data_IF_799013446304
#
_entry.id   IF_799013446304
#
_cell.length_a   1.000
_cell.length_b   1.000
_cell.length_c   1.000
_cell.angle_alpha   90.00
_cell.angle_beta   90.00
_cell.angle_gamma   90.00
#
_symmetry.space_group_name_H-M   'P 1'
#
loop_
_entity.id
_entity.type
_entity.pdbx_description
1 polymer ?
#
# COMPACT_ATOMS: atom_id res chain seq x y z
N UNK A 1 -7.64 10.27 -2.29
CA UNK A 1 -8.39 11.07 -1.07
C UNK A 1 -8.56 11.92 -2.49
N UNK A 2 -9.68 12.51 -1.31
CA UNK A 2 -10.84 13.88 -1.92
C UNK A 2 -9.49 15.12 -2.61
N UNK A 3 -8.30 15.35 -1.75
CA UNK A 3 -6.99 16.42 -2.41
C UNK A 3 -6.64 15.90 -3.35
N UNK A 4 -6.36 14.54 -3.87
CA UNK A 4 -5.83 13.67 -4.81
C UNK A 4 -7.03 13.80 -6.31
N UNK A 5 -7.73 14.06 -5.97
CA UNK A 5 -8.93 14.07 -6.94
C UNK A 5 -8.74 15.21 -7.67
N UNK A 6 -9.14 16.46 -6.60
CA UNK A 6 -9.01 17.76 -7.35
C UNK A 6 -7.01 17.50 -7.77
N UNK A 7 -6.35 17.08 -8.32
CA UNK A 7 -5.03 17.19 -8.53
C UNK A 7 -4.15 18.01 -7.65
N UNK A 8 -4.66 17.75 -6.46
CA UNK A 8 -3.30 18.34 -5.62
C UNK A 8 -2.45 17.18 -4.88
N UNK A 9 -1.78 16.26 -5.75
CA UNK A 9 -1.51 15.34 -5.01
C UNK A 9 -0.14 15.63 -4.38
N UNK A 10 0.63 16.55 -5.05
CA UNK A 10 1.96 17.13 -4.35
C UNK A 10 1.16 17.38 -2.37
N UNK A 11 0.45 17.83 -2.46
CA UNK A 11 -0.34 18.16 -0.64
C UNK A 11 -0.55 16.60 -0.18
N UNK A 12 -1.43 15.66 -0.71
CA UNK A 12 -1.28 14.62 0.02
C UNK A 12 0.09 13.86 -0.07
N UNK A 13 1.19 14.05 -1.02
CA UNK A 13 2.47 13.94 -0.57
C UNK A 13 3.29 14.09 0.48
N UNK A 14 3.26 15.73 0.40
CA UNK A 14 3.71 16.00 1.97
C UNK A 14 3.06 15.85 3.11
N UNK A 15 1.56 15.94 3.47
CA UNK A 15 1.04 14.79 4.67
C UNK A 15 1.50 14.03 4.76
N UNK A 16 1.79 12.80 3.51
CA UNK A 16 2.36 11.16 3.71
C UNK A 16 3.64 11.30 4.34
N UNK A 17 4.46 12.31 4.09
CA UNK A 17 6.09 12.19 3.93
C UNK A 17 6.07 13.01 5.83
N UNK A 18 5.16 13.96 5.82
CA UNK A 18 5.40 14.65 7.46
C UNK A 18 5.02 12.95 8.31
N UNK A 19 4.30 12.32 8.01
CA UNK A 19 3.77 11.55 8.92
C UNK A 19 5.07 9.90 9.15
N UNK A 20 6.10 10.26 8.22
CA UNK A 20 7.35 9.37 9.02
C UNK A 20 8.11 9.66 9.96
N UNK A 21 8.26 11.37 9.78
CA UNK A 21 9.35 11.55 10.88
C UNK A 21 8.53 11.41 12.16
N UNK A 22 7.05 12.05 12.31
CA UNK A 22 6.01 12.20 13.16
C UNK A 22 5.59 10.58 14.12
N UNK A 23 6.02 9.31 13.80
CA UNK A 23 5.60 8.27 13.58
C UNK A 23 6.90 7.74 14.48
N UNK A 24 8.14 8.00 13.55
CA UNK A 24 9.45 7.95 14.33
C UNK A 24 10.00 8.50 15.61
N UNK A 25 9.06 9.83 15.73
CA UNK A 25 9.50 10.23 16.87
C UNK A 25 8.57 9.71 18.22
N UNK A 26 7.18 9.68 17.93
CA UNK A 26 5.97 9.48 18.96
C UNK A 26 6.80 7.95 19.60
N UNK A 27 6.95 7.09 18.35
CA UNK A 27 7.33 5.75 18.44
C UNK A 27 8.76 5.20 18.93
N UNK A 28 9.41 6.49 19.02
CA UNK A 28 11.01 6.18 19.63
C UNK A 28 10.71 6.74 21.59
N UNK A 29 10.06 7.68 21.23
CA UNK A 29 9.58 8.43 22.72
C UNK A 29 8.38 7.63 23.98
N UNK A 30 7.70 6.82 23.04
CA UNK A 30 6.96 6.10 24.07
C UNK A 30 7.51 4.62 24.03
N UNK A 31 8.00 4.11 23.29
CA UNK A 31 8.62 2.75 23.52
C UNK A 31 9.88 3.15 24.36
N UNK A 32 10.84 3.51 24.02
CA UNK A 32 11.99 3.87 25.32
C UNK A 32 11.80 4.90 26.39
N UNK A 33 10.34 5.28 26.21
CA UNK A 33 10.55 5.97 27.35
C UNK A 33 11.82 7.51 27.29
N UNK A 34 11.64 8.11 25.98
CA UNK A 34 12.60 9.63 26.09
C UNK A 34 11.46 10.67 26.75
N UNK A 35 12.10 12.02 26.79
CA UNK A 35 11.44 12.82 26.31
C UNK A 35 10.26 13.11 27.83
N UNK A 36 10.77 12.49 28.71
CA UNK A 36 9.50 12.55 30.29
C UNK A 36 8.22 11.88 29.53
N UNK A 37 8.13 10.83 28.59
CA UNK A 37 6.58 9.99 28.39
C UNK A 37 7.15 8.71 29.01
N UNK A 38 6.26 7.56 29.73
CA UNK A 38 6.68 6.75 30.18
C UNK A 38 6.79 5.69 29.32
N UNK A 39 7.82 4.84 29.82
CA UNK A 39 8.42 3.40 28.19
C UNK A 39 7.44 2.60 28.71
N UNK A 40 6.77 2.40 27.93
CA UNK A 40 5.52 1.48 27.53
C UNK A 40 5.40 0.48 26.28
N UNK A 41 6.76 0.49 25.79
CA UNK A 41 7.39 -0.64 25.34
C UNK A 41 6.38 -0.57 23.86
N UNK A 42 5.72 -2.23 24.05
CA UNK A 42 5.46 -2.85 22.56
C UNK A 42 3.73 -1.42 22.52
N UNK A 43 2.90 -1.69 23.26
CA UNK A 43 1.68 -0.76 23.69
C UNK A 43 2.23 0.55 23.01
N UNK A 44 3.67 1.16 23.49
CA UNK A 44 4.25 2.17 23.12
C UNK A 44 4.02 2.82 21.68
N UNK A 45 4.54 1.57 20.88
CA UNK A 45 4.31 1.29 19.48
C UNK A 45 2.76 1.93 18.81
N UNK A 46 1.65 1.31 19.41
CA UNK A 46 0.69 1.78 19.17
C UNK A 46 0.13 3.06 18.92
N UNK A 47 0.19 3.66 20.46
CA UNK A 47 0.00 5.02 20.80
C UNK A 47 0.74 6.12 20.02
N UNK A 48 2.19 5.92 20.16
CA UNK A 48 2.72 6.29 18.91
C UNK A 48 2.32 6.53 17.33
N UNK A 49 1.57 5.48 17.16
CA UNK A 49 1.31 5.78 15.92
C UNK A 49 0.08 6.60 15.52
N UNK A 50 -1.19 6.26 16.70
CA UNK A 50 -2.32 6.34 17.28
C UNK A 50 -1.96 8.40 16.80
N UNK A 51 -0.86 8.61 17.98
CA UNK A 51 -0.74 10.27 17.95
C UNK A 51 -0.23 10.89 16.66
N UNK A 52 0.71 10.09 15.88
CA UNK A 52 1.41 10.51 14.53
C UNK A 52 0.13 11.12 13.46
N UNK A 53 -1.35 10.19 13.51
CA UNK A 53 -2.43 9.98 13.14
C UNK A 53 -3.15 11.50 13.50
N UNK A 54 -3.15 11.47 14.32
CA UNK A 54 -3.90 12.86 15.14
C UNK A 54 -3.36 14.09 14.91
N UNK A 55 -2.01 13.89 14.90
CA UNK A 55 -1.30 15.32 14.70
C UNK A 55 -1.32 15.74 13.05
N UNK A 56 -1.48 14.26 12.34
CA UNK A 56 -1.28 14.57 10.97
C UNK A 56 -3.13 14.71 10.41
N UNK A 57 -4.10 14.44 11.23
CA UNK A 57 -5.06 15.44 10.58
C UNK A 57 -5.45 16.50 11.19
N UNK A 58 -4.66 16.72 12.53
CA UNK A 58 -4.75 18.51 12.37
C UNK A 58 -4.42 19.55 11.40
N UNK A 59 -2.74 19.08 10.95
CA UNK A 59 -1.95 19.64 9.98
C UNK A 59 -3.49 19.03 8.17
N UNK A 60 -4.08 18.16 8.32
CA UNK A 60 -4.99 17.88 7.42
C UNK A 60 -5.91 19.13 7.22
N UNK A 61 -6.54 19.14 8.27
CA UNK A 61 -7.60 20.19 8.63
C UNK A 61 -7.31 22.07 8.24
N UNK A 62 -6.10 22.12 8.88
CA UNK A 62 -5.37 23.78 8.78
C UNK A 62 -5.03 23.56 7.23
N UNK A 63 -4.51 22.38 6.49
CA UNK A 63 -4.64 22.21 4.91
C UNK A 63 -5.94 22.50 4.37
N UNK A 64 -6.78 21.83 4.57
CA UNK A 64 -7.87 22.37 3.60
C UNK A 64 -8.36 23.60 3.98
N UNK A 65 -9.04 23.66 5.57
CA UNK A 65 -8.99 25.42 5.52
C UNK A 65 -8.18 26.58 4.87
N UNK A 66 -6.81 26.79 4.80
CA UNK A 66 -6.05 27.27 4.46
C UNK A 66 -5.61 27.56 3.12
N UNK A 67 -5.77 26.29 2.15
CA UNK A 67 -5.59 25.98 0.69
C UNK A 67 -6.33 26.72 -0.07
N UNK A 68 -5.88 27.81 -1.05
CA UNK A 68 -6.79 28.24 -1.94
C UNK A 68 -7.53 27.77 -2.74
N UNK A 69 -7.43 26.32 -3.84
CA UNK A 69 -7.96 25.98 -4.15
C UNK A 69 -8.79 24.71 -3.47
N UNK A 70 -8.79 24.61 -2.11
CA UNK A 70 -9.59 23.61 -1.57
C UNK A 70 -10.59 24.55 -0.29
N UNK A 71 -10.49 25.77 -0.35
CA UNK A 71 -11.43 26.80 0.39
C UNK A 71 -12.81 26.84 -0.40
N UNK A 72 -12.71 26.53 -1.35
CA UNK A 72 -13.98 27.12 -2.28
C UNK A 72 -15.31 25.32 -1.80
N UNK A 73 -14.70 24.53 -1.34
CA UNK A 73 -15.41 23.11 -1.44
C UNK A 73 -15.99 23.46 -0.31
N UNK A 74 -15.94 23.80 0.69
CA UNK A 74 -16.52 23.53 2.15
C UNK A 74 -16.47 22.49 2.88
N UNK A 75 -15.47 21.76 2.91
CA UNK A 75 -15.05 20.26 3.03
C UNK A 75 -15.60 19.42 4.42
N UNK A 76 -15.46 21.05 5.15
CA UNK A 76 -15.83 21.22 6.84
C UNK A 76 -17.29 21.31 7.37
N UNK A 77 -18.09 22.10 6.66
CA UNK A 77 -19.50 22.06 6.66
C UNK A 77 -20.24 21.07 7.34
N UNK A 78 -21.13 20.85 8.03
CA UNK A 78 -22.06 19.24 8.47
C UNK A 78 -22.53 19.84 8.16
N UNK A 79 -23.18 18.77 6.81
CA UNK A 79 -24.70 18.56 6.20
C UNK A 79 -25.13 17.35 7.10
N UNK A 80 -26.46 17.12 6.91
CA UNK A 80 -27.41 16.09 7.08
C UNK A 80 -26.59 15.08 6.39
N UNK A 81 -26.66 13.55 6.38
CA UNK A 81 -26.55 12.66 5.58
C UNK A 81 -27.32 12.27 5.24
N UNK A 82 -27.05 12.16 3.62
CA UNK A 82 -28.26 11.42 2.39
C UNK A 82 -27.69 10.26 2.08
N UNK A 83 -28.56 9.20 3.08
CA UNK A 83 -28.13 7.72 2.22
C UNK A 83 -27.92 7.57 0.74
N UNK A 84 -28.82 8.35 -0.01
CA UNK A 84 -28.29 8.05 -1.33
C UNK A 84 -27.20 7.94 -1.98
N UNK A 85 -26.48 8.96 -1.81
CA UNK A 85 -25.16 9.16 -2.29
C UNK A 85 -24.07 8.18 -1.52
N UNK A 86 -24.73 7.55 -0.64
CA UNK A 86 -24.02 6.32 -0.20
C UNK A 86 -24.00 5.21 -0.68
N UNK A 87 -25.20 4.94 -1.91
CA UNK A 87 -25.08 3.52 -2.69
C UNK A 87 -23.84 3.88 -3.72
N UNK A 88 -23.22 4.78 -4.05
CA UNK A 88 -21.96 4.49 -5.15
C UNK A 88 -20.71 4.37 -4.41
N UNK A 89 -20.27 4.89 -3.21
CA UNK A 89 -19.15 4.44 -2.67
C UNK A 89 -19.40 3.23 -1.95
N UNK A 90 -20.23 2.87 -1.92
CA UNK A 90 -20.40 1.22 -0.87
C UNK A 90 -20.20 0.11 -2.17
N UNK A 91 -20.58 1.01 -3.28
CA UNK A 91 -21.17 -0.28 -4.37
C UNK A 91 -19.32 -0.75 -5.40
N UNK A 92 -18.72 0.32 -5.08
CA UNK A 92 -17.25 0.36 -5.57
C UNK A 92 -16.30 -0.03 -3.96
N UNK A 93 -16.51 0.55 -3.10
CA UNK A 93 -15.61 0.43 -1.68
C UNK A 93 -15.53 -1.03 -1.16
N UNK A 94 -16.97 -1.97 -1.40
CA UNK A 94 -17.39 -3.43 -1.04
C UNK A 94 -16.39 -4.20 -1.76
N UNK A 95 -16.54 -4.15 -2.89
CA UNK A 95 -15.51 -4.62 -3.92
C UNK A 95 -14.17 -4.90 -3.56
N UNK A 96 -13.68 -3.45 -3.55
CA UNK A 96 -12.38 -3.11 -3.25
C UNK A 96 -11.82 -3.57 -1.90
N UNK A 97 -12.37 -3.47 -0.88
CA UNK A 97 -12.47 -4.02 0.83
C UNK A 97 -12.17 -5.66 0.86
N UNK A 98 -13.53 -6.41 0.24
CA UNK A 98 -12.92 -7.69 -0.15
C UNK A 98 -11.57 -8.17 -0.80
N UNK A 99 -11.42 -7.33 -1.92
CA UNK A 99 -9.86 -7.75 -2.46
C UNK A 99 -9.18 -7.75 -2.22
N UNK A 100 -8.94 -6.75 -0.94
CA UNK A 100 -7.87 -6.40 -0.12
C UNK A 100 -7.76 -7.72 1.00
N UNK A 101 -9.03 -7.70 1.47
CA UNK A 101 -8.72 -8.41 2.35
C UNK A 101 -9.26 -9.75 1.85
N UNK A 102 -9.13 -10.32 1.09
CA UNK A 102 -8.94 -11.56 0.14
C UNK A 102 -7.57 -11.73 0.11
N UNK A 103 -6.75 -10.59 -0.69
CA UNK A 103 -5.79 -10.75 -0.56
C UNK A 103 -4.62 -10.90 0.51
N UNK A 104 -5.10 -10.04 1.37
CA UNK A 104 -4.25 -10.43 3.04
C UNK A 104 -4.43 -11.62 3.64
N UNK A 105 -5.69 -11.94 3.84
CA UNK A 105 -5.98 -13.43 4.29
C UNK A 105 -5.10 -14.41 3.52
N UNK A 106 -5.52 -14.61 2.45
CA UNK A 106 -4.46 -15.80 1.93
C UNK A 106 -2.97 -15.37 2.54
N UNK A 107 -2.03 -15.02 2.68
CA UNK A 107 -0.86 -14.32 2.86
C UNK A 107 -0.59 -15.06 4.28
N UNK A 108 -1.81 -14.27 4.67
CA UNK A 108 -1.56 -14.54 6.85
C UNK A 108 -2.08 -16.03 6.86
N UNK A 109 -3.19 -16.58 5.97
CA UNK A 109 -3.40 -18.06 6.15
C UNK A 109 -1.76 -19.01 5.95
N UNK A 110 -1.29 -18.76 4.36
CA UNK A 110 0.05 -19.08 4.20
C UNK A 110 1.02 -19.01 5.66
N UNK A 111 1.49 -17.68 6.04
CA UNK A 111 2.09 -17.31 7.50
C UNK A 111 1.90 -18.40 8.45
N UNK A 112 0.51 -18.69 8.84
CA UNK A 112 0.00 -19.46 9.79
C UNK A 112 0.44 -20.93 9.59
N UNK A 113 0.20 -21.76 8.19
CA UNK A 113 0.92 -22.83 8.00
C UNK A 113 2.46 -22.85 7.87
N UNK A 114 3.00 -21.89 7.25
CA UNK A 114 4.41 -22.00 7.91
C UNK A 114 4.54 -22.14 9.41
N UNK A 115 3.61 -21.73 10.20
CA UNK A 115 4.19 -21.87 11.59
C UNK A 115 4.19 -23.77 11.93
N UNK A 116 3.71 -24.75 11.51
CA UNK A 116 3.63 -26.31 11.70
C UNK A 116 4.86 -26.77 10.97
N UNK A 117 6.22 -25.67 10.15
CA UNK A 117 7.34 -26.40 9.83
C UNK A 117 8.88 -25.84 10.82
N UNK A 118 8.46 -25.35 12.30
CA UNK A 118 9.56 -24.68 13.03
C UNK A 118 9.72 -22.93 13.11
N UNK A 119 10.03 -22.79 14.10
CA UNK A 119 9.88 -20.77 14.41
C UNK A 119 11.14 -20.67 13.54
N UNK A 120 12.31 -21.41 12.69
CA UNK A 120 13.46 -20.51 11.89
C UNK A 120 12.54 -20.69 10.62
N UNK A 121 11.68 -21.79 10.40
CA UNK A 121 11.12 -21.57 8.54
C UNK A 121 9.91 -20.48 8.70
N UNK A 122 9.35 -19.77 10.02
CA UNK A 122 8.97 -18.80 9.63
C UNK A 122 9.23 -17.53 9.62
N UNK A 123 10.46 -17.81 10.80
CA UNK A 123 11.27 -16.63 10.59
C UNK A 123 11.63 -16.42 9.51
N UNK A 124 11.77 -17.31 8.50
CA UNK A 124 12.94 -16.89 7.66
C UNK A 124 11.74 -16.55 6.18
N UNK A 125 10.37 -17.00 6.56
CA UNK A 125 9.58 -17.09 5.24
C UNK A 125 9.29 -15.32 5.57
N UNK A 126 8.91 -15.08 6.98
CA UNK A 126 8.46 -13.42 7.02
C UNK A 126 9.65 -12.86 6.71
N UNK A 127 10.56 -12.73 6.99
CA UNK A 127 12.08 -12.00 6.75
C UNK A 127 11.34 -11.80 5.13
N UNK A 128 11.98 -12.87 3.93
CA UNK A 128 11.41 -13.09 2.80
C UNK A 128 9.91 -12.37 2.53
N UNK A 129 8.84 -12.11 3.27
CA UNK A 129 7.76 -11.68 2.80
C UNK A 129 7.92 -10.01 3.50
N UNK A 130 8.67 -9.52 4.57
CA UNK A 130 9.29 -8.28 4.25
C UNK A 130 9.13 -7.86 3.42
N UNK A 131 10.28 -8.02 2.74
CA UNK A 131 11.02 -7.58 1.94
C UNK A 131 10.57 -7.53 0.61
N UNK A 132 9.40 -8.79 0.00
CA UNK A 132 8.81 -8.49 -0.68
C UNK A 132 7.90 -7.21 -0.62
N UNK A 133 7.10 -7.37 0.58
CA UNK A 133 6.00 -6.09 0.45
C UNK A 133 7.00 -4.70 0.15
N UNK A 134 7.86 -4.63 0.80
CA UNK A 134 8.59 -3.17 0.60
C UNK A 134 8.76 -3.30 -1.59
N UNK A 135 9.49 -4.15 -2.15
CA UNK A 135 9.36 -4.21 -3.23
C UNK A 135 8.34 -4.15 -4.19
N UNK A 136 7.53 -4.58 -3.18
CA UNK A 136 5.63 -4.60 -4.15
C UNK A 136 5.32 -3.09 -3.85
N UNK A 137 5.27 -2.20 -3.14
CA UNK A 137 5.04 -0.69 -3.03
C UNK A 137 5.34 0.10 -4.00
N UNK A 138 6.27 -0.52 -4.75
CA UNK A 138 6.40 0.14 -6.63
C UNK A 138 5.76 -0.29 -7.36
N UNK A 139 5.38 -1.71 -7.70
CA UNK A 139 3.81 -1.34 -8.72
C UNK A 139 2.40 -1.08 -7.85
N UNK A 140 2.64 -1.14 -6.72
CA UNK A 140 1.41 -0.48 -5.45
C UNK A 140 1.34 1.04 -6.06
N UNK A 141 2.85 2.05 -5.95
CA UNK A 141 2.74 3.37 -6.21
C UNK A 141 1.91 3.43 -7.30
N UNK A 142 2.41 2.69 -9.11
CA UNK A 142 2.23 2.86 -9.95
C UNK A 142 0.41 2.22 -10.21
N UNK A 143 0.11 1.79 -9.53
CA UNK A 143 -1.32 1.19 -9.55
C UNK A 143 -2.02 2.51 -9.15
N UNK A 144 -1.94 3.20 -7.76
CA UNK A 144 -2.60 4.41 -7.05
C UNK A 144 -2.58 5.79 -7.61
N UNK A 145 -1.30 5.29 -8.89
CA UNK A 145 -1.06 6.66 -9.77
C UNK A 145 -2.18 6.27 -10.62
N UNK A 146 -1.62 5.37 -11.51
CA UNK A 146 -3.02 5.32 -12.36
C UNK A 146 -4.72 5.03 -12.20
N UNK A 147 -4.90 4.77 -11.14
CA UNK A 147 -6.27 5.38 -10.57
C UNK A 147 -6.57 6.45 -10.52
N UNK A 148 -5.68 7.29 -9.84
CA UNK A 148 -6.04 8.88 -10.00
C UNK A 148 -6.09 9.39 -11.58
N UNK A 149 -4.69 9.41 -12.46
CA UNK A 149 -4.90 9.63 -13.63
C UNK A 149 -6.31 9.26 -14.97
N UNK A 150 -6.35 8.13 -14.79
CA UNK A 150 -7.28 7.56 -15.39
C UNK A 150 -8.70 7.97 -14.99
N UNK A 151 -8.91 7.91 -13.98
CA UNK A 151 -10.38 8.72 -13.49
C UNK A 151 -10.46 9.64 -13.79
N UNK A 152 -9.35 10.53 -13.63
CA UNK A 152 -9.10 12.08 -14.34
C UNK A 152 -9.76 12.29 -15.59
N UNK A 153 -8.53 11.57 -16.73
CA UNK A 153 -8.59 11.74 -17.99
C UNK A 153 -10.35 11.39 -18.60
N UNK A 154 -10.93 9.68 -17.69
CA UNK A 154 -12.12 9.38 -18.07
C UNK A 154 -13.25 10.17 -17.51
N UNK A 155 -13.19 10.98 -16.52
CA UNK A 155 -14.04 11.99 -16.44
C UNK A 155 -13.86 13.16 -17.07
N UNK A 156 -12.96 13.78 -18.01
CA UNK A 156 -12.68 14.90 -18.95
C UNK A 156 -13.08 14.45 -20.28
N UNK A 157 -13.55 13.20 -20.62
CA UNK A 157 -14.07 12.43 -21.48
C UNK A 157 -13.03 12.02 -22.23
N UNK A 158 -11.91 12.39 -22.06
CA UNK A 158 -10.57 12.09 -22.93
C UNK A 158 -9.75 11.01 -22.75
N UNK A 159 -10.28 9.82 -23.63
CA UNK A 159 -9.99 8.27 -23.61
C UNK A 159 -8.49 8.22 -24.36
N UNK A 160 -8.11 9.04 -25.34
CA UNK A 160 -7.07 8.67 -25.73
C UNK A 160 -5.71 8.94 -24.90
N UNK A 161 -6.00 10.20 -23.80
CA UNK A 161 -4.65 10.68 -22.90
C UNK A 161 -4.81 9.50 -21.65
N UNK A 162 -6.31 8.59 -21.53
CA UNK A 162 -5.71 7.71 -20.83
C UNK A 162 -5.43 6.16 -21.29
N UNK A 163 -5.66 5.93 -22.36
CA UNK A 163 -4.97 5.02 -23.15
C UNK A 163 -3.48 5.31 -23.01
N UNK A 164 -3.09 6.27 -23.19
CA UNK A 164 -1.46 6.43 -23.27
C UNK A 164 -0.95 6.48 -21.88
N UNK A 165 -1.68 6.90 -20.81
CA UNK A 165 -1.20 7.14 -19.74
C UNK A 165 -1.27 5.41 -18.77
N UNK A 166 -1.99 4.73 -19.33
CA UNK A 166 -2.09 3.16 -19.11
C UNK A 166 -1.35 2.32 -19.72
N UNK A 167 -0.58 2.44 -21.39
CA UNK A 167 0.15 2.03 -21.63
C UNK A 167 1.65 2.48 -21.61
N UNK A 168 1.75 3.45 -20.72
CA UNK A 168 2.96 3.58 -19.84
C UNK A 168 3.27 3.39 -18.90
N UNK A 169 1.93 3.67 -17.58
CA UNK A 169 2.19 2.75 -16.86
C UNK A 169 2.20 1.42 -16.52
N UNK A 170 2.03 0.52 -17.15
CA UNK A 170 1.93 -0.65 -17.31
C UNK A 170 3.67 -0.86 -17.95
N UNK A 171 4.02 -0.23 -18.94
CA UNK A 171 5.02 -0.23 -19.27
C UNK A 171 6.60 0.18 -18.43
N UNK A 172 6.18 0.88 -17.71
CA UNK A 172 7.03 2.13 -16.34
C UNK A 172 7.29 0.83 -15.20
N UNK A 173 5.97 0.29 -15.41
CA UNK A 173 5.82 -0.95 -13.74
C UNK A 173 6.86 -2.08 -14.35
N UNK A 174 6.48 -2.22 -15.17
CA UNK A 174 7.47 -4.02 -15.49
C UNK A 174 8.79 -3.45 -15.99
N UNK A 175 8.87 -2.43 -16.32
CA UNK A 175 10.85 -2.26 -16.21
C UNK A 175 11.04 -2.06 -14.98
N UNK A 176 10.69 -1.29 -14.02
CA UNK A 176 10.92 -0.78 -12.55
C UNK A 176 11.14 -2.20 -12.19
N UNK A 177 9.98 -3.48 -11.84
CA UNK A 177 9.95 -4.84 -11.34
C UNK A 177 11.55 -5.39 -11.89
N UNK A 178 11.31 -5.46 -13.43
CA UNK A 178 12.60 -6.29 -13.94
C UNK A 178 13.96 -5.39 -13.12
N UNK A 179 14.24 -4.21 -13.18
CA UNK A 179 15.32 -3.61 -12.54
C UNK A 179 15.26 -4.06 -10.84
N UNK A 180 14.60 -3.84 -10.40
CA UNK A 180 14.07 -4.49 -9.07
C UNK A 180 14.44 -5.99 -8.88
N UNK A 181 13.80 -6.96 -9.72
CA UNK A 181 13.81 -8.47 -9.65
C UNK A 181 15.34 -8.72 -10.01
N UNK A 182 16.38 -8.05 -10.98
CA UNK A 182 17.57 -8.53 -11.37
C UNK A 182 18.51 -8.21 -9.97
N UNK A 183 18.39 -6.75 -9.64
CA UNK A 183 19.09 -6.34 -8.28
C UNK A 183 18.93 -7.28 -7.47
N UNK A 184 17.49 -8.07 -7.02
CA UNK A 184 16.98 -8.78 -5.84
C UNK A 184 17.89 -9.70 -5.85
N UNK A 185 17.93 -10.54 -7.12
CA UNK A 185 18.58 -11.79 -7.90
C UNK A 185 19.92 -11.99 -7.01
N UNK A 186 20.88 -11.24 -7.11
CA UNK A 186 22.23 -10.96 -7.47
C UNK A 186 22.55 -10.54 -5.79
N UNK A 187 21.49 -9.63 -4.99
CA UNK A 187 21.43 -9.38 -3.74
C UNK A 187 21.16 -10.27 -2.48
N UNK A 188 20.43 -11.16 -3.15
CA UNK A 188 19.92 -12.49 -2.06
C UNK A 188 20.28 -12.39 -0.75
N UNK A 189 21.58 -12.96 -0.73
CA UNK A 189 22.57 -12.98 0.67
C UNK A 189 22.37 -11.97 1.39
N UNK A 190 22.75 -10.87 0.54
CA UNK A 190 23.22 -9.43 2.04
C UNK A 190 21.42 -9.59 2.81
N UNK A 191 21.08 -9.17 2.10
CA UNK A 191 19.46 -9.17 1.69
C UNK A 191 18.80 -9.99 3.34
N UNK A 192 19.13 -11.63 3.29
CA UNK A 192 19.17 -12.62 4.28
C UNK A 192 19.66 -12.31 4.91
N UNK A 193 21.20 -11.65 4.91
CA UNK A 193 21.93 -11.60 5.67
C UNK A 193 21.37 -10.24 6.81
N UNK A 194 20.73 -9.10 6.40
CA UNK A 194 20.13 -8.24 7.55
C UNK A 194 19.04 -8.53 8.45
N UNK A 195 18.24 -9.78 8.18
CA UNK A 195 17.42 -10.23 9.20
C UNK A 195 18.04 -11.43 9.77
N UNK A 196 18.79 -12.32 9.55
CA UNK A 196 19.68 -13.28 10.57
C UNK A 196 21.01 -13.63 10.48
N UNK A 197 21.78 -14.18 10.91
CA UNK A 197 23.08 -14.33 11.22
C UNK A 197 23.59 -15.71 10.96
N UNK A 198 22.60 -16.70 11.19
CA UNK A 198 22.68 -18.05 11.11
C UNK A 198 22.60 -18.71 9.70
N UNK A 199 23.52 -19.46 9.48
CA UNK A 199 23.61 -19.77 7.73
C UNK A 199 22.22 -20.26 6.94
N UNK A 200 22.03 -21.73 8.14
CA UNK A 200 20.79 -22.03 7.78
C UNK A 200 19.55 -20.82 7.63
N UNK A 201 19.43 -20.01 8.51
CA UNK A 201 18.35 -19.02 7.95
C UNK A 201 18.53 -17.97 6.84
N UNK A 202 19.90 -17.69 6.60
CA UNK A 202 20.41 -17.16 5.47
C UNK A 202 20.05 -18.46 4.23
N UNK A 203 20.16 -19.54 4.13
CA UNK A 203 19.91 -19.86 2.72
C UNK A 203 18.12 -20.49 2.32
N UNK A 204 17.33 -20.76 4.01
CA UNK A 204 16.29 -20.87 3.73
C UNK A 204 15.40 -19.15 3.18
N UNK A 205 15.96 -18.53 3.59
CA UNK A 205 15.31 -17.03 3.26
C UNK A 205 16.28 -16.71 1.83
N UNK A 206 17.21 -17.23 1.37
CA UNK A 206 16.99 -16.87 0.16
C UNK A 206 16.28 -17.84 -0.74
N UNK A 207 16.06 -18.57 -0.35
CA UNK A 207 14.48 -19.88 -1.03
C UNK A 207 13.81 -19.05 -1.17
N UNK A 208 13.13 -18.55 -0.05
CA UNK A 208 12.07 -17.61 0.25
C UNK A 208 11.89 -16.79 -0.51
N UNK A 209 12.82 -15.78 -1.24
CA UNK A 209 13.31 -14.47 -1.76
C UNK A 209 13.22 -14.80 -3.02
N UNK A 210 13.44 -16.45 -3.61
CA UNK A 210 13.53 -16.41 -4.98
C UNK A 210 12.08 -17.10 -5.15
N UNK A 211 11.32 -17.47 -4.56
CA UNK A 211 9.70 -17.64 -5.22
C UNK A 211 9.09 -16.04 -4.93
N UNK A 212 9.66 -15.21 -4.15
CA UNK A 212 8.95 -14.68 -4.39
C UNK A 212 9.55 -13.60 -5.72
N UNK A 213 10.53 -13.61 -5.82
CA UNK A 213 10.70 -12.89 -7.55
C UNK A 213 9.83 -13.34 -8.92
N UNK A 214 9.37 -14.56 -8.38
CA UNK A 214 8.85 -15.12 -9.26
C UNK A 214 6.75 -14.61 -9.67
N UNK A 215 6.42 -14.27 -8.08
CA UNK A 215 4.89 -13.50 -8.14
C UNK A 215 4.91 -12.21 -8.17
N UNK A 216 6.25 -11.75 -7.80
CA UNK A 216 6.39 -10.29 -8.46
C UNK A 216 6.45 -9.89 -9.79
N UNK A 217 6.81 -10.77 -10.77
CA UNK A 217 6.80 -10.57 -11.84
C UNK A 217 5.46 -10.32 -12.60
N UNK A 218 4.14 -11.09 -11.89
CA UNK A 218 2.91 -10.89 -12.22
C UNK A 218 2.60 -9.86 -11.84
N UNK A 219 2.56 -9.74 -10.44
CA UNK A 219 2.48 -8.23 -9.69
C UNK A 219 2.74 -7.51 -10.15
N UNK A 220 3.93 -7.11 -10.88
CA UNK A 220 4.21 -5.77 -11.68
C UNK A 220 3.01 -5.41 -12.94
N UNK A 221 2.55 -6.46 -13.20
CA UNK A 221 1.32 -6.28 -14.72
C UNK A 221 0.50 -6.46 -13.92
N UNK A 222 -0.28 -7.08 -13.12
CA UNK A 222 -1.85 -7.23 -12.15
C UNK A 222 -2.02 -5.94 -11.27
N UNK A 223 -1.05 -5.53 -10.64
CA UNK A 223 -1.58 -4.70 -9.48
C UNK A 223 -2.03 -3.12 -10.56
N UNK A 224 -0.74 -2.53 -11.42
CA UNK A 224 -1.46 -1.40 -12.28
C UNK A 224 -2.89 -2.05 -12.82
N UNK A 225 -2.85 -2.84 -13.51
CA UNK A 225 -4.30 -3.25 -14.03
C UNK A 225 -5.60 -2.96 -13.12
N UNK A 226 -4.96 -3.71 -12.02
CA UNK A 226 -6.21 -3.43 -10.65
C UNK A 226 -6.39 -2.14 -10.47
N UNK A 227 -5.38 -0.68 -10.63
CA UNK A 227 -5.61 0.26 -10.82
C UNK A 227 -6.23 1.28 -11.79
N UNK A 228 -6.02 0.47 -13.46
CA UNK A 228 -6.65 0.89 -14.43
C UNK A 228 -8.53 0.42 -14.33
N UNK A 229 -8.72 -0.74 -13.85
CA UNK A 229 -10.05 -1.06 -13.33
C UNK A 229 -10.59 -0.17 -12.43
N UNK A 230 -10.44 0.01 -11.19
CA UNK A 230 -10.34 0.81 -10.68
C UNK A 230 -10.78 2.55 -10.70
N UNK A 231 -9.51 2.87 -11.52
CA UNK A 231 -10.24 4.17 -12.38
C UNK A 231 -11.16 4.04 -13.22
N UNK A 232 -11.45 3.20 -14.29
CA UNK A 232 -13.00 2.88 -14.84
C UNK A 232 -14.31 2.72 -13.78
N UNK A 233 -14.05 3.08 -12.67
CA UNK A 233 -14.86 2.36 -11.90
C UNK A 233 -15.15 1.01 -11.73
N UNK A 234 -14.53 0.19 -12.54
CA UNK A 234 -14.75 -1.46 -12.45
C UNK A 234 -13.95 -2.08 -10.92
N UNK A 235 -14.69 -2.19 -10.10
CA UNK A 235 -14.35 -2.58 -8.43
C UNK A 235 -14.57 -4.38 -8.83
N UNK A 236 -15.65 -4.92 -9.68
CA UNK A 236 -16.38 -6.42 -9.36
C UNK A 236 -15.28 -6.93 -10.21
N UNK A 237 -14.91 -6.49 -11.50
CA UNK A 237 -13.98 -7.68 -12.15
C UNK A 237 -12.83 -8.09 -11.39
N UNK A 238 -11.57 -7.01 -10.83
CA UNK A 238 -10.79 -7.32 -10.01
C UNK A 238 -11.03 -8.47 -9.14
N UNK A 239 -11.78 -8.33 -7.78
CA UNK A 239 -12.67 -9.10 -6.98
C UNK A 239 -12.87 -10.66 -7.37
N UNK A 240 -13.22 -10.63 -8.32
CA UNK A 240 -13.61 -12.00 -8.93
C UNK A 240 -12.75 -12.48 -9.72
N UNK A 241 -11.54 -12.35 -10.23
CA UNK A 241 -10.81 -12.59 -10.26
C UNK A 241 -9.50 -12.76 -9.16
N UNK A 242 -9.58 -12.34 -8.05
CA UNK A 242 -8.35 -12.03 -6.99
C UNK A 242 -9.18 -13.18 -6.47
N UNK A 243 -10.53 -13.32 -6.25
CA UNK A 243 -11.17 -14.89 -5.47
C UNK A 243 -10.76 -16.03 -6.11
N UNK A 244 -11.39 -16.07 -7.52
CA UNK A 244 -10.61 -17.14 -8.18
C UNK A 244 -9.10 -17.48 -8.11
N UNK A 245 -8.44 -16.32 -8.34
CA UNK A 245 -7.07 -16.72 -8.28
C UNK A 245 -6.56 -17.41 -7.16
N UNK A 246 -6.96 -17.22 -6.12
CA UNK A 246 -6.57 -17.05 -4.75
C UNK A 246 -7.12 -18.19 -3.69
N UNK A 247 -8.63 -18.41 -3.72
CA UNK A 247 -9.24 -18.91 -3.77
C UNK A 247 -10.10 -20.85 -3.99
N UNK A 248 -10.06 -20.56 -5.31
CA UNK A 248 -10.19 -21.70 -6.24
C UNK A 248 -9.14 -22.14 -6.77
N UNK A 249 -8.37 -21.63 -7.42
CA UNK A 249 -6.69 -22.47 -8.02
C UNK A 249 -5.89 -22.61 -6.85
#
# INVERSE_FOLDING_TARGET
>A
SFIDALGLTRVSMFLMILLVPLNMFFNYSLIYGKFGLPELGGPGAGLGTAMAYWVLLIVAIVVLKKHPKLKPYHVLSFERPHLSLWKEPFALGLPIGFNVFGEVAIFALVGLLMAKFGSQVIASHQAAMNFSYLAYAFPMSISNALTIIVSYEIGQKNQKSAKEYIRLGIFTSVIIAFLTLVWLYFNRPMIAGLYGTSESFIQLTMVFLSYSLLFQMFDAVAAPIQGILRGYKDAKMPFILCLLGFWVI
#
